data_IF_763369629019
#
_entry.id   IF_763369629019
#
_cell.length_a   1.000
_cell.length_b   1.000
_cell.length_c   1.000
_cell.angle_alpha   90.00
_cell.angle_beta   90.00
_cell.angle_gamma   90.00
#
_symmetry.space_group_name_H-M   'P 1'
#
loop_
_entity.id
_entity.type
_entity.pdbx_description
1 polymer ?
#
# COMPACT_ATOMS: atom_id res chain seq x y z
N UNK A 1 -21.40 -13.04 -19.86
CA UNK A 1 -21.07 -13.65 -21.56
C UNK A 1 -20.20 -14.54 -21.84
N UNK A 2 -19.49 -15.39 -20.23
CA UNK A 2 -18.66 -15.98 -20.42
C UNK A 2 -19.01 -17.93 -20.43
N UNK A 3 -20.32 -17.97 -19.57
CA UNK A 3 -21.14 -18.73 -19.52
C UNK A 3 -22.27 -19.15 -20.64
N UNK A 4 -22.19 -18.88 -21.89
CA UNK A 4 -22.89 -18.57 -22.74
C UNK A 4 -21.67 -19.76 -24.27
N UNK A 5 -20.58 -19.59 -23.61
CA UNK A 5 -19.37 -20.44 -24.37
C UNK A 5 -19.11 -21.98 -24.07
N UNK A 6 -19.07 -21.65 -22.94
CA UNK A 6 -18.70 -22.95 -22.25
C UNK A 6 -19.89 -23.95 -21.75
N UNK A 7 -20.90 -23.65 -22.42
CA UNK A 7 -22.45 -23.92 -22.53
C UNK A 7 -22.18 -24.53 -23.82
N UNK A 8 -21.80 -23.81 -25.28
CA UNK A 8 -21.57 -24.32 -26.35
C UNK A 8 -20.80 -25.48 -27.01
N UNK A 9 -19.64 -25.62 -26.02
CA UNK A 9 -18.93 -26.38 -25.89
C UNK A 9 -19.20 -28.17 -25.57
N UNK A 10 -19.68 -27.54 -24.06
CA UNK A 10 -20.26 -28.71 -23.50
C UNK A 10 -21.27 -29.54 -24.17
N UNK A 11 -22.38 -28.82 -24.95
CA UNK A 11 -23.61 -28.93 -25.90
C UNK A 11 -22.65 -29.71 -26.41
N UNK A 12 -21.64 -29.22 -27.68
CA UNK A 12 -21.22 -29.87 -28.54
C UNK A 12 -20.22 -31.48 -28.40
N UNK A 13 -19.71 -31.37 -26.82
CA UNK A 13 -19.22 -32.73 -26.41
C UNK A 13 -20.38 -33.51 -26.28
N UNK A 14 -21.56 -33.11 -25.34
CA UNK A 14 -22.80 -33.99 -25.26
C UNK A 14 -23.09 -34.70 -26.35
N UNK A 15 -23.47 -33.74 -27.70
CA UNK A 15 -24.03 -34.26 -28.89
C UNK A 15 -22.92 -34.95 -29.58
N UNK A 16 -21.74 -34.95 -29.53
CA UNK A 16 -20.53 -35.83 -30.14
C UNK A 16 -20.87 -36.98 -29.69
N UNK A 17 -20.76 -36.80 -28.15
CA UNK A 17 -20.85 -38.36 -27.44
C UNK A 17 -22.06 -38.83 -27.59
N UNK A 18 -23.20 -38.15 -27.84
CA UNK A 18 -24.71 -38.73 -28.17
C UNK A 18 -24.58 -39.81 -29.35
N UNK A 19 -24.14 -38.76 -30.49
CA UNK A 19 -24.27 -39.22 -31.70
C UNK A 19 -23.49 -40.37 -32.23
N UNK A 20 -22.47 -40.96 -31.00
CA UNK A 20 -21.62 -42.02 -31.47
C UNK A 20 -20.61 -41.87 -32.98
N UNK A 21 -20.59 -40.46 -33.16
CA UNK A 21 -19.78 -40.12 -34.89
C UNK A 21 -18.38 -40.07 -34.64
N UNK A 22 -17.65 -41.23 -35.08
CA UNK A 22 -16.63 -42.09 -34.73
C UNK A 22 -15.61 -40.90 -35.23
N UNK A 23 -15.73 -40.26 -35.91
CA UNK A 23 -14.75 -39.52 -36.93
C UNK A 23 -14.46 -38.11 -36.14
N UNK A 24 -16.11 -37.59 -35.51
CA UNK A 24 -15.92 -36.44 -34.38
C UNK A 24 -15.20 -36.89 -33.14
N UNK A 25 -15.59 -38.18 -33.01
CA UNK A 25 -15.13 -38.30 -31.53
C UNK A 25 -13.48 -38.88 -31.61
N UNK A 26 -12.91 -39.35 -32.64
CA UNK A 26 -11.22 -38.98 -33.36
C UNK A 26 -11.40 -38.02 -33.08
N UNK A 27 -11.17 -36.76 -33.83
CA UNK A 27 -11.10 -35.43 -33.95
C UNK A 27 -10.88 -34.56 -32.01
N UNK A 28 -12.09 -34.86 -31.43
CA UNK A 28 -11.77 -34.81 -30.35
C UNK A 28 -10.75 -35.20 -29.79
N UNK A 29 -10.50 -36.25 -29.99
CA UNK A 29 -9.28 -37.31 -28.76
C UNK A 29 -8.20 -36.54 -29.60
N UNK A 30 -7.99 -36.53 -31.17
CA UNK A 30 -6.71 -36.03 -31.66
C UNK A 30 -6.28 -34.18 -30.71
N UNK A 31 -7.64 -33.53 -31.01
CA UNK A 31 -7.15 -32.39 -30.57
C UNK A 31 -6.99 -32.07 -28.94
N UNK A 32 -7.62 -33.08 -27.98
CA UNK A 32 -7.01 -33.13 -26.74
C UNK A 32 -5.98 -34.11 -26.41
N UNK A 33 -5.33 -34.65 -27.26
CA UNK A 33 -3.90 -35.47 -27.09
C UNK A 33 -2.90 -34.58 -27.94
N UNK A 34 -3.24 -33.56 -28.93
CA UNK A 34 -2.33 -32.00 -29.41
C UNK A 34 -2.29 -31.25 -27.84
N UNK A 35 -3.28 -31.01 -27.89
CA UNK A 35 -3.18 -30.41 -26.45
C UNK A 35 -2.32 -30.25 -25.02
N UNK A 36 -2.40 -31.47 -24.64
CA UNK A 36 -1.89 -32.37 -23.73
C UNK A 36 -0.33 -32.29 -24.34
N UNK A 37 0.05 -32.96 -24.95
CA UNK A 37 1.84 -32.64 -25.80
C UNK A 37 1.67 -31.20 -25.97
N UNK A 38 1.62 -30.08 -26.01
CA UNK A 38 1.20 -28.71 -25.88
C UNK A 38 1.76 -28.79 -24.62
N UNK A 39 1.13 -28.63 -23.38
CA UNK A 39 1.35 -28.80 -21.96
C UNK A 39 2.57 -29.40 -21.67
N UNK A 40 2.82 -30.75 -22.21
CA UNK A 40 4.19 -32.01 -21.82
C UNK A 40 5.18 -30.99 -22.64
N UNK A 41 4.83 -30.49 -23.49
CA UNK A 41 6.15 -29.24 -23.74
C UNK A 41 6.45 -27.84 -23.62
N UNK A 42 5.51 -27.42 -23.08
CA UNK A 42 5.38 -26.23 -22.45
C UNK A 42 6.47 -26.01 -21.36
N UNK A 43 7.43 -25.22 -20.68
CA UNK A 43 7.92 -24.96 -20.30
C UNK A 43 7.31 -25.62 -18.55
N UNK A 44 7.77 -24.63 -17.53
CA UNK A 44 7.41 -24.70 -16.02
C UNK A 44 5.46 -25.79 -16.33
N UNK A 45 5.92 -26.64 -15.45
CA UNK A 45 4.43 -27.44 -15.20
C UNK A 45 3.74 -26.99 -13.80
N UNK A 46 4.65 -26.41 -13.03
CA UNK A 46 4.19 -25.50 -11.56
C UNK A 46 4.31 -24.43 -11.27
N UNK A 47 3.28 -23.64 -10.45
CA UNK A 47 4.09 -22.38 -10.19
C UNK A 47 4.56 -21.79 -9.53
N UNK A 48 5.48 -23.24 -9.01
CA UNK A 48 7.28 -22.62 -8.15
C UNK A 48 8.02 -22.82 -9.23
N UNK A 49 7.96 -23.98 -10.13
CA UNK A 49 8.98 -23.88 -11.38
C UNK A 49 8.87 -22.60 -12.31
N UNK A 50 7.63 -21.97 -12.56
CA UNK A 50 7.04 -21.17 -13.25
C UNK A 50 7.36 -19.94 -12.63
N UNK A 51 7.77 -19.76 -10.97
CA UNK A 51 8.46 -18.32 -10.48
C UNK A 51 9.82 -18.72 -10.36
N UNK A 52 10.50 -19.74 -10.21
CA UNK A 52 11.96 -19.71 -10.87
C UNK A 52 12.21 -19.64 -11.93
N UNK A 53 11.63 -20.10 -13.18
CA UNK A 53 11.76 -19.84 -14.41
C UNK A 53 11.79 -17.85 -14.52
N UNK A 54 10.62 -17.79 -14.11
CA UNK A 54 10.76 -15.95 -14.47
C UNK A 54 12.02 -14.93 -14.13
N UNK A 55 12.15 -15.56 -12.11
CA UNK A 55 13.44 -15.47 -12.10
C UNK A 55 14.68 -15.03 -12.52
N UNK A 56 15.25 -16.13 -13.20
CA UNK A 56 16.36 -17.19 -13.65
C UNK A 56 16.24 -16.59 -15.13
N UNK A 57 15.11 -16.88 -16.16
CA UNK A 57 15.25 -16.54 -17.77
C UNK A 57 14.83 -15.46 -17.75
N UNK A 58 13.60 -14.62 -17.22
CA UNK A 58 13.13 -13.57 -17.41
C UNK A 58 13.77 -12.36 -16.86
N UNK A 59 14.44 -12.70 -15.37
CA UNK A 59 14.65 -11.75 -14.46
C UNK A 59 14.23 -11.00 -13.80
N UNK A 60 12.72 -11.99 -14.14
CA UNK A 60 11.60 -10.82 -12.66
C UNK A 60 11.26 -11.56 -11.91
N UNK A 61 11.36 -11.07 -10.69
CA UNK A 61 11.23 -11.65 -9.46
C UNK A 61 9.16 -11.20 -9.13
N UNK A 62 8.25 -12.49 -9.17
CA UNK A 62 7.09 -12.08 -9.07
C UNK A 62 6.37 -12.62 -7.79
N UNK A 63 5.72 -10.87 -7.39
CA UNK A 63 4.99 -11.57 -5.93
C UNK A 63 4.15 -12.71 -5.44
N UNK A 64 4.63 -13.12 -4.34
CA UNK A 64 3.88 -14.74 -4.35
C UNK A 64 2.15 -13.66 -2.91
N UNK A 65 2.03 -12.71 -2.90
CA UNK A 65 1.25 -12.10 -2.06
C UNK A 65 0.01 -11.13 -2.36
N UNK A 66 -0.91 -11.00 -2.40
CA UNK A 66 -1.79 -9.90 -3.07
C UNK A 66 -2.02 -8.97 -2.06
N UNK A 67 -1.98 -7.83 -2.90
CA UNK A 67 -1.65 -6.51 -1.94
C UNK A 67 -2.79 -6.32 -1.65
N UNK A 68 -3.79 -6.61 -1.32
CA UNK A 68 -5.40 -6.43 -0.42
C UNK A 68 -6.47 -7.49 -0.92
N UNK A 69 -6.91 -7.14 -0.33
CA UNK A 69 -8.75 -8.24 -0.28
C UNK A 69 -9.23 -7.97 -1.39
N UNK A 70 -9.41 -9.41 -2.45
CA UNK A 70 -9.99 -9.63 -3.25
C UNK A 70 -9.15 -9.26 -5.08
N UNK A 71 -7.74 -8.81 -4.95
CA UNK A 71 -6.78 -8.92 -5.77
C UNK A 71 -5.88 -10.29 -5.57
N UNK A 72 -5.89 -11.17 -6.62
CA UNK A 72 -4.77 -11.67 -7.00
C UNK A 72 -3.27 -11.43 -7.27
N UNK A 73 -2.49 -12.23 -6.31
CA UNK A 73 -0.79 -11.85 -6.59
C UNK A 73 -0.51 -12.12 -8.18
N UNK A 74 1.19 -11.15 -7.83
CA UNK A 74 1.58 -11.01 -9.42
C UNK A 74 1.71 -12.76 -9.88
N UNK A 75 2.21 -13.73 -9.03
CA UNK A 75 2.43 -15.19 -9.06
C UNK A 75 1.27 -15.57 -9.82
N UNK A 76 0.19 -15.78 -9.26
CA UNK A 76 -1.10 -16.23 -9.46
C UNK A 76 -1.50 -15.80 -10.99
N UNK A 77 -1.35 -14.57 -11.48
CA UNK A 77 -2.10 -14.26 -12.39
C UNK A 77 -1.23 -14.34 -13.63
N UNK A 78 -0.13 -14.58 -13.73
CA UNK A 78 1.06 -14.53 -14.40
C UNK A 78 1.11 -15.95 -14.95
N UNK A 79 0.71 -16.65 -13.75
CA UNK A 79 0.90 -18.18 -14.59
C UNK A 79 -0.83 -18.56 -14.54
N UNK A 80 -1.86 -18.35 -14.29
CA UNK A 80 -3.52 -18.37 -15.08
C UNK A 80 -2.96 -18.21 -16.43
N UNK A 81 -2.22 -17.05 -16.81
CA UNK A 81 -2.15 -16.49 -18.27
C UNK A 81 -0.94 -17.66 -18.83
N UNK A 82 0.34 -17.72 -18.51
CA UNK A 82 0.71 -19.03 -19.16
C UNK A 82 0.31 -20.60 -19.25
N UNK A 83 -0.63 -20.55 -18.15
CA UNK A 83 -1.41 -21.60 -18.53
C UNK A 83 -2.74 -22.00 -19.30
N UNK A 84 -3.02 -20.65 -19.71
CA UNK A 84 -3.88 -20.21 -20.15
C UNK A 84 -5.74 -20.77 -19.42
N UNK A 85 -5.38 -20.28 -18.51
CA UNK A 85 -6.60 -21.02 -17.97
C UNK A 85 -7.57 -19.57 -17.42
N UNK A 86 -6.90 -18.71 -17.99
CA UNK A 86 -8.32 -17.51 -18.37
C UNK A 86 -7.71 -16.83 -19.90
N UNK A 87 -9.22 -16.61 -20.76
CA UNK A 87 -9.40 -16.90 -22.26
C UNK A 87 -9.15 -15.05 -22.14
N UNK A 88 -8.91 -14.30 -21.45
CA UNK A 88 -9.34 -12.31 -21.39
C UNK A 88 -8.66 -12.13 -20.33
N UNK A 89 -7.61 -10.95 -20.42
CA UNK A 89 -7.20 -10.51 -18.93
C UNK A 89 -7.05 -9.10 -19.59
N UNK A 90 -7.45 -7.97 -18.65
CA UNK A 90 -7.40 -7.17 -18.38
C UNK A 90 -6.25 -6.71 -17.53
N UNK A 91 -5.14 -5.92 -17.95
CA UNK A 91 -4.02 -6.15 -16.81
C UNK A 91 -4.08 -4.48 -16.69
N UNK A 92 -3.90 -4.49 -15.77
CA UNK A 92 -3.78 -2.63 -15.12
C UNK A 92 -3.09 -2.94 -14.30
N UNK A 93 -1.49 -3.09 -14.26
CA UNK A 93 -0.43 -2.57 -13.80
C UNK A 93 -0.19 -1.14 -12.98
N UNK A 94 -0.30 -0.99 -11.68
CA UNK A 94 0.08 0.50 -11.63
C UNK A 94 1.61 0.17 -11.52
N UNK A 95 2.44 1.68 -11.44
CA UNK A 95 4.04 1.32 -12.08
C UNK A 95 4.41 1.23 -10.74
N UNK A 96 4.31 -0.34 -10.30
CA UNK A 96 3.96 0.13 -8.44
C UNK A 96 5.09 -0.91 -8.17
N UNK A 97 5.87 -1.58 -8.95
CA UNK A 97 7.51 -2.01 -8.10
C UNK A 97 8.74 -1.57 -7.73
N UNK A 98 8.38 -0.21 -7.88
CA UNK A 98 9.26 0.95 -7.28
C UNK A 98 9.15 2.30 -6.43
N UNK A 99 8.30 1.23 -5.55
CA UNK A 99 7.92 2.61 -5.05
C UNK A 99 8.49 2.08 -2.82
N UNK A 100 9.23 1.46 -2.58
CA UNK A 100 9.80 0.38 -1.74
C UNK A 100 10.58 1.71 -0.61
N UNK A 101 10.14 1.69 0.91
CA UNK A 101 10.91 2.60 1.54
C UNK A 101 11.62 1.64 2.43
N UNK A 102 12.03 1.59 3.65
CA UNK A 102 13.08 1.05 4.46
C UNK A 102 12.22 0.58 5.69
N UNK A 103 11.99 -0.40 6.03
CA UNK A 103 11.86 -0.74 7.39
C UNK A 103 11.67 -0.07 8.21
N UNK A 104 10.52 0.78 8.93
CA UNK A 104 10.73 0.93 10.17
C UNK A 104 10.61 2.55 10.14
N UNK A 105 9.87 2.81 8.41
CA UNK A 105 9.61 4.33 8.30
C UNK A 105 8.53 4.30 8.41
N UNK A 106 8.53 5.75 9.03
CA UNK A 106 6.78 6.08 9.80
C UNK A 106 6.01 6.86 8.53
N UNK A 107 4.20 6.10 8.31
CA UNK A 107 3.85 6.64 7.64
C UNK A 107 2.77 7.04 9.15
N UNK A 108 1.85 8.01 7.91
CA UNK A 108 0.54 9.23 8.88
C UNK A 108 -0.64 8.46 7.99
N UNK A 109 -1.20 7.99 9.64
CA UNK A 109 -2.56 7.43 9.84
C UNK A 109 -3.65 8.20 9.59
N UNK A 110 -3.87 8.82 9.06
CA UNK A 110 -5.28 9.75 9.04
C UNK A 110 -6.66 9.22 9.16
N UNK A 111 -6.66 8.76 9.90
CA UNK A 111 -7.76 7.62 10.79
C UNK A 111 -7.45 8.81 12.56
N UNK A 112 -6.29 7.92 13.34
CA UNK A 112 -6.04 8.50 14.02
C UNK A 112 -5.20 9.33 14.25
N UNK A 113 -4.53 9.90 13.53
CA UNK A 113 -3.55 11.42 13.25
C UNK A 113 -2.35 10.61 13.81
N UNK A 114 -2.12 9.24 14.09
CA UNK A 114 -0.61 8.43 14.68
C UNK A 114 0.32 8.49 13.47
N UNK A 115 1.36 8.56 13.78
CA UNK A 115 2.20 7.94 12.79
C UNK A 115 2.68 6.06 13.41
N UNK A 116 2.19 5.13 11.94
CA UNK A 116 2.34 3.83 11.92
C UNK A 116 3.42 3.33 11.41
N UNK A 117 4.29 2.03 11.54
CA UNK A 117 5.48 1.90 11.23
C UNK A 117 5.36 1.32 9.64
N UNK A 118 5.76 1.30 8.94
CA UNK A 118 5.25 0.88 7.04
C UNK A 118 4.82 -0.55 7.16
N UNK A 119 5.43 -1.43 8.14
CA UNK A 119 5.63 -2.97 7.98
C UNK A 119 3.72 -3.17 8.47
N UNK A 120 3.19 -2.32 9.12
CA UNK A 120 2.02 -2.34 9.25
C UNK A 120 0.98 -2.41 8.01
N UNK A 121 1.04 -1.61 6.92
CA UNK A 121 0.61 -1.70 5.72
C UNK A 121 0.78 -3.04 4.87
N UNK A 122 1.51 -4.21 5.48
CA UNK A 122 1.88 -5.56 5.33
C UNK A 122 0.69 -6.24 5.80
N UNK A 123 0.19 -6.17 6.91
CA UNK A 123 -1.04 -6.93 7.69
C UNK A 123 -2.38 -7.26 7.23
N UNK A 124 -2.29 -6.89 5.78
CA UNK A 124 -3.70 -6.88 5.31
C UNK A 124 -4.87 -6.13 5.18
N UNK A 125 -4.70 -5.37 6.07
CA UNK A 125 -5.84 -3.88 6.49
C UNK A 125 -5.06 -3.16 6.01
N UNK A 126 -6.10 -2.49 5.82
CA UNK A 126 -5.56 -0.85 4.86
C UNK A 126 -5.10 0.22 6.30
N UNK A 127 -4.07 1.07 5.93
CA UNK A 127 -4.40 2.13 6.41
C UNK A 127 -4.49 3.20 5.93
N UNK A 128 -5.01 4.33 6.28
CA UNK A 128 -5.72 5.65 5.72
C UNK A 128 -4.64 6.58 5.78
N UNK A 129 -3.62 6.56 4.88
CA UNK A 129 -2.72 7.42 4.36
C UNK A 129 -3.18 8.86 3.75
N UNK A 130 -2.23 9.62 4.15
CA UNK A 130 -2.04 11.07 3.40
C UNK A 130 -1.53 10.92 1.91
N UNK A 131 -2.16 10.99 0.94
CA UNK A 131 -1.93 11.15 -0.20
C UNK A 131 -2.16 12.48 -1.30
N UNK A 132 -1.74 12.36 -2.20
CA UNK A 132 -1.95 13.46 -3.43
C UNK A 132 -2.99 12.67 -4.70
N UNK A 133 -3.98 13.94 -5.04
CA UNK A 133 -4.41 13.75 -6.22
C UNK A 133 -3.59 14.08 -7.49
N UNK A 134 -3.97 13.84 -8.66
CA UNK A 134 -3.89 14.44 -9.87
C UNK A 134 -4.03 15.86 -9.70
N UNK A 135 -4.69 16.69 -9.24
CA UNK A 135 -4.71 18.09 -9.30
C UNK A 135 -3.28 18.35 -8.55
N UNK A 136 -2.88 18.08 -7.30
CA UNK A 136 -1.75 18.46 -6.50
C UNK A 136 -2.73 18.51 -5.15
N UNK A 137 -3.50 18.37 -5.25
CA UNK A 137 -4.69 17.94 -3.76
C UNK A 137 -4.24 17.32 -2.69
N UNK A 138 -3.97 17.83 -1.24
CA UNK A 138 -3.93 16.51 0.04
C UNK A 138 -5.39 16.00 0.18
N UNK A 139 -5.14 14.89 0.16
CA UNK A 139 -6.37 14.30 0.13
C UNK A 139 -5.77 12.73 1.62
N UNK A 140 -7.47 12.11 1.91
CA UNK A 140 -6.56 10.73 2.02
C UNK A 140 -7.00 9.56 1.28
N UNK A 141 -6.30 8.22 1.13
CA UNK A 141 -6.16 6.90 -0.09
C UNK A 141 -5.95 5.80 1.41
N UNK A 142 -6.81 4.84 1.18
CA UNK A 142 -6.49 3.31 1.43
C UNK A 142 -5.01 3.07 0.93
N UNK A 143 -3.92 2.62 2.20
CA UNK A 143 -2.99 2.32 1.36
C UNK A 143 -2.65 0.66 2.19
N UNK A 144 -1.95 -0.30 0.71
CA UNK A 144 -1.67 -1.29 1.50
C UNK A 144 0.27 -1.32 1.08
N UNK A 145 0.94 -2.53 1.55
CA UNK A 145 2.03 -2.86 1.26
C UNK A 145 2.06 -4.31 1.08
N UNK A 146 3.69 -4.34 0.76
CA UNK A 146 4.14 -5.56 0.31
C UNK A 146 5.79 -6.20 0.44
N UNK A 147 5.88 -7.08 1.25
CA UNK A 147 7.45 -7.26 1.40
C UNK A 147 8.18 -7.33 0.37
N UNK A 148 9.27 -6.23 -0.37
CA UNK A 148 9.89 -6.43 -1.25
C UNK A 148 11.16 -7.06 -1.49
N UNK A 149 11.93 -7.98 -0.23
CA UNK A 149 13.49 -8.46 0.56
C UNK A 149 13.99 -7.30 0.11
N UNK A 150 15.26 -7.65 0.07
CA UNK A 150 16.96 -6.47 0.09
C UNK A 150 16.87 -6.01 -1.07
N UNK A 151 16.78 -4.64 -0.78
CA UNK A 151 17.44 -3.78 -2.20
C UNK A 151 18.31 -3.09 -1.77
N UNK A 152 19.02 -2.37 -2.45
CA UNK A 152 19.95 -1.15 -2.08
C UNK A 152 18.91 0.12 -2.39
N UNK A 153 19.48 0.41 -1.05
CA UNK A 153 18.72 2.06 -0.36
C UNK A 153 19.70 2.91 -0.54
N UNK A 154 18.95 4.51 -0.56
CA UNK A 154 19.30 6.27 -0.58
C UNK A 154 18.84 6.57 0.73
N UNK A 155 19.95 6.76 1.21
CA UNK A 155 19.13 8.04 2.33
C UNK A 155 19.34 9.66 2.14
N UNK A 156 17.92 9.85 2.31
CA UNK A 156 17.88 11.75 1.81
C UNK A 156 17.45 12.50 2.87
N UNK A 157 18.29 13.50 2.89
CA UNK A 157 18.19 14.52 4.22
C UNK A 157 17.99 15.47 3.43
N UNK A 158 16.84 16.28 3.81
CA UNK A 158 16.45 17.43 3.08
C UNK A 158 17.04 18.43 3.86
N UNK A 159 16.87 20.30 3.60
CA UNK A 159 17.36 21.16 4.67
C UNK A 159 16.95 21.28 5.59
N UNK A 160 15.71 20.86 5.40
CA UNK A 160 14.65 20.55 7.04
C UNK A 160 14.77 19.82 7.85
N UNK A 161 16.02 19.32 7.64
CA UNK A 161 16.08 17.79 8.44
C UNK A 161 14.91 16.51 8.43
N UNK A 162 14.37 16.79 7.35
CA UNK A 162 13.10 15.34 7.10
C UNK A 162 14.25 14.64 6.75
N UNK A 163 14.32 13.03 7.31
CA UNK A 163 15.15 12.03 6.64
C UNK A 163 14.51 10.95 6.01
N UNK A 164 14.42 9.94 4.83
CA UNK A 164 13.70 9.22 4.34
C UNK A 164 14.84 8.10 3.80
N UNK A 165 14.52 6.78 3.82
CA UNK A 165 15.30 5.24 3.49
C UNK A 165 14.72 4.98 2.19
N UNK A 166 14.73 4.67 1.71
CA UNK A 166 14.08 4.68 -0.35
C UNK A 166 14.68 4.02 -0.95
N UNK A 167 14.46 2.66 -1.69
CA UNK A 167 14.97 2.06 -2.90
C UNK A 167 15.31 3.56 -3.85
N UNK A 168 16.38 3.08 -5.00
CA UNK A 168 17.14 3.33 -5.71
C UNK A 168 15.82 3.98 -7.21
N UNK A 169 15.04 3.15 -7.41
CA UNK A 169 13.91 3.26 -8.10
C UNK A 169 12.81 3.70 -7.19
N UNK A 170 13.40 3.95 -6.36
CA UNK A 170 11.42 5.08 -5.57
C UNK A 170 11.92 6.07 -6.28
N UNK A 171 10.47 6.65 -7.11
CA UNK A 171 10.34 8.06 -7.54
C UNK A 171 9.28 8.98 -6.20
N UNK A 172 10.34 9.88 -6.32
CA UNK A 172 10.27 11.18 -5.55
C UNK A 172 9.12 12.46 -6.70
N UNK A 173 8.28 13.17 -5.95
CA UNK A 173 7.73 14.05 -6.65
C UNK A 173 9.07 15.40 -6.79
N UNK A 174 9.44 16.17 -7.89
CA UNK A 174 10.09 17.44 -8.10
C UNK A 174 9.15 18.18 -8.30
N UNK A 175 9.71 19.72 -8.78
CA UNK A 175 9.35 20.79 -9.48
C UNK A 175 9.27 20.37 -11.04
N UNK A 176 10.11 19.14 -11.60
CA UNK A 176 9.74 19.01 -12.87
C UNK A 176 8.98 17.64 -12.96
N UNK A 177 8.36 17.21 -12.43
CA UNK A 177 7.61 15.90 -12.13
C UNK A 177 8.34 14.44 -11.06
N UNK A 178 7.77 13.03 -11.77
CA UNK A 178 8.51 12.41 -11.02
C UNK A 178 10.00 12.05 -11.52
N UNK A 179 10.46 11.57 -10.48
CA UNK A 179 12.62 10.95 -10.94
C UNK A 179 12.46 10.00 -9.48
N UNK A 180 13.57 9.50 -10.32
CA UNK A 180 13.63 8.00 -9.11
C UNK A 180 14.68 8.59 -8.44
N UNK A 181 14.85 8.07 -7.29
CA UNK A 181 15.75 8.26 -5.76
C UNK A 181 17.52 8.79 -6.72
N UNK A 182 17.74 7.51 -7.67
CA UNK A 182 18.78 7.87 -7.66
C UNK A 182 19.52 8.96 -9.09
N UNK A 183 18.03 9.10 -9.71
CA UNK A 183 18.39 10.19 -10.45
C UNK A 183 18.40 11.64 -9.68
N UNK A 184 18.49 11.91 -8.47
CA UNK A 184 18.01 12.72 -7.56
C UNK A 184 19.81 13.20 -7.44
N UNK A 185 20.09 14.74 -7.75
CA UNK A 185 20.93 15.28 -7.61
C UNK A 185 21.15 16.54 -6.05
N UNK A 186 22.02 16.71 -4.97
CA UNK A 186 21.75 17.25 -4.29
C UNK A 186 21.74 18.70 -4.31
N UNK A 187 20.71 19.39 -3.65
CA UNK A 187 20.64 20.36 -4.10
C UNK A 187 19.03 20.98 -4.84
N UNK A 188 18.52 19.26 -5.71
CA UNK A 188 16.96 19.51 -5.95
C UNK A 188 16.03 19.49 -4.98
N UNK A 189 14.70 20.10 -5.19
CA UNK A 189 13.53 20.38 -4.48
C UNK A 189 12.47 19.26 -4.80
N UNK A 190 12.24 18.67 -3.74
CA UNK A 190 11.44 17.04 -3.45
C UNK A 190 9.82 17.47 -2.45
N UNK A 191 9.14 17.62 -3.22
CA UNK A 191 7.61 17.35 -2.46
C UNK A 191 7.41 17.11 -1.26
N UNK A 192 6.87 17.54 -0.67
CA UNK A 192 6.47 17.05 0.68
C UNK A 192 4.74 18.14 1.10
N UNK A 193 4.38 17.37 1.54
CA UNK A 193 2.79 17.99 1.84
C UNK A 193 3.05 19.20 2.87
N UNK A 194 2.23 20.57 2.77
CA UNK A 194 2.38 21.28 3.21
C UNK A 194 1.32 21.32 4.41
N UNK A 195 0.40 20.66 4.37
CA UNK A 195 -0.56 20.50 5.34
C UNK A 195 -0.95 18.86 5.16
N UNK A 196 -0.46 18.14 6.70
CA UNK A 196 -1.36 17.13 6.57
C UNK A 196 -2.92 16.42 6.55
N UNK A 197 -3.92 16.23 6.17
CA UNK A 197 -5.73 16.12 6.36
C UNK A 197 -5.74 15.52 8.18
N UNK A 198 -6.70 16.94 8.64
CA UNK A 198 -7.16 16.28 9.91
C UNK A 198 -7.51 14.82 10.05
N UNK A 199 -7.27 14.17 11.06
CA UNK A 199 -7.26 13.00 11.76
C UNK A 199 -9.06 12.32 11.54
N UNK A 200 -9.75 11.67 10.64
CA UNK A 200 -11.68 10.95 11.04
C UNK A 200 -11.79 10.86 12.71
N UNK A 201 -10.86 10.63 13.43
CA UNK A 201 -11.01 10.28 14.87
C UNK A 201 -10.38 11.49 15.49
N UNK A 202 -11.28 12.26 16.10
CA UNK A 202 -10.49 13.67 17.01
C UNK A 202 -11.09 13.26 18.37
N UNK A 203 -10.85 14.07 19.49
CA UNK A 203 -11.11 13.85 20.51
C UNK A 203 -11.14 15.99 20.52
N UNK A 204 -12.70 16.08 20.53
CA UNK A 204 -12.48 17.77 20.62
C UNK A 204 -12.34 18.22 21.92
N UNK A 205 -11.34 19.31 22.29
CA UNK A 205 -11.14 20.46 23.71
C UNK A 205 -12.02 21.27 23.72
N UNK A 206 -12.58 21.53 25.09
CA UNK A 206 -13.23 22.97 25.17
C UNK A 206 -12.36 24.09 25.50
N UNK A 207 -12.40 25.13 25.31
CA UNK A 207 -11.24 26.32 25.15
C UNK A 207 -10.35 26.08 26.89
N UNK A 208 -11.25 25.92 27.76
CA UNK A 208 -10.80 25.98 29.14
C UNK A 208 -9.18 24.96 29.56
N UNK A 209 -10.09 23.39 28.19
CA UNK A 209 -9.19 22.78 27.78
C UNK A 209 -7.85 23.28 27.44
N UNK A 210 -8.37 23.93 26.11
CA UNK A 210 -6.90 24.26 25.61
C UNK A 210 -5.87 25.38 26.56
N UNK A 211 -6.83 25.97 26.65
CA UNK A 211 -6.17 26.88 27.29
C UNK A 211 -4.89 26.54 28.58
N UNK A 212 -5.25 25.54 29.39
CA UNK A 212 -5.23 24.78 30.25
C UNK A 212 -4.22 24.36 29.53
N UNK A 213 -4.10 23.36 28.69
CA UNK A 213 -2.93 22.56 28.15
C UNK A 213 -1.77 23.48 27.48
N UNK A 214 -1.83 24.76 26.87
CA UNK A 214 -1.57 25.40 26.64
C UNK A 214 -0.47 26.03 27.42
N UNK A 215 -1.28 26.67 28.75
CA UNK A 215 -0.34 26.69 30.25
C UNK A 215 0.60 25.72 30.75
N UNK A 216 0.19 24.04 30.52
CA UNK A 216 1.16 23.12 31.32
C UNK A 216 2.22 22.70 29.86
N UNK A 217 1.89 23.29 28.62
CA UNK A 217 3.03 23.06 27.90
C UNK A 217 4.19 23.44 27.99
N UNK A 218 3.97 25.40 28.07
CA UNK A 218 4.68 26.39 28.36
C UNK A 218 5.45 26.15 29.74
N UNK A 219 4.69 25.90 31.05
CA UNK A 219 5.39 26.51 31.86
C UNK A 219 4.94 25.35 32.99
N UNK A 220 4.45 24.04 32.87
CA UNK A 220 4.32 22.97 33.50
C UNK A 220 4.97 22.17 34.02
N UNK A 221 5.01 21.09 35.10
CA UNK A 221 6.07 20.28 35.35
C UNK A 221 4.71 19.07 36.16
N UNK A 222 5.54 17.72 35.60
CA UNK A 222 4.83 16.56 35.78
C UNK A 222 5.92 16.05 36.50
N UNK A 223 6.65 15.87 36.85
CA UNK A 223 7.85 15.27 38.08
C UNK A 223 7.37 14.97 39.18
N UNK A 224 6.53 15.27 39.86
CA UNK A 224 6.10 15.20 41.07
C UNK A 224 5.22 14.77 40.94
N UNK A 225 4.28 13.98 42.75
CA UNK A 225 2.66 13.75 42.40
C UNK A 225 1.48 14.56 42.05
N UNK A 226 1.65 15.99 41.55
CA UNK A 226 1.01 16.48 41.52
C UNK A 226 1.56 17.54 40.01
N UNK A 227 0.18 18.34 39.36
CA UNK A 227 0.69 18.64 38.13
C UNK A 227 0.92 20.26 38.75
N UNK A 228 1.90 20.96 38.24
CA UNK A 228 2.43 22.03 38.66
C UNK A 228 2.68 23.00 37.56
N UNK A 229 2.61 24.18 37.75
CA UNK A 229 3.05 25.44 36.94
C UNK A 229 3.66 26.59 37.55
N UNK A 230 4.28 27.15 37.07
CA UNK A 230 4.96 28.75 37.16
C UNK A 230 4.85 29.79 36.60
N UNK A 231 3.94 30.84 37.09
CA UNK A 231 3.73 31.87 36.63
C UNK A 231 4.20 33.46 37.20
N UNK A 232 4.96 33.92 36.74
CA UNK A 232 4.21 35.35 37.14
C UNK A 232 3.42 36.78 37.07
N UNK A 233 2.87 35.85 35.80
CA UNK A 233 1.67 36.77 35.04
C UNK A 233 0.24 36.42 35.61
N UNK A 234 -0.29 37.57 35.97
CA UNK A 234 -1.67 37.64 36.63
C UNK A 234 -2.53 36.63 35.62
N UNK A 235 -2.60 36.82 34.89
CA UNK A 235 -3.80 36.60 33.57
C UNK A 235 -3.60 35.03 33.27
N UNK A 236 -2.27 34.57 33.61
CA UNK A 236 -1.82 33.04 32.78
C UNK A 236 -2.85 32.56 34.73
N UNK A 237 -2.26 32.82 35.35
CA UNK A 237 -3.23 32.34 37.24
C UNK A 237 -4.83 32.33 36.72
N UNK A 238 -5.24 33.62 36.57
CA UNK A 238 -6.56 33.51 35.88
C UNK A 238 -6.85 32.62 35.47
N UNK A 239 -6.46 32.20 34.57
CA UNK A 239 -6.91 30.95 33.36
C UNK A 239 -6.45 29.80 34.24
N UNK A 240 -5.54 29.22 34.89
CA UNK A 240 -5.28 28.01 35.07
C UNK A 240 -6.15 27.56 36.82
N UNK A 241 -6.63 29.22 37.44
CA UNK A 241 -7.99 28.78 38.19
C UNK A 241 -9.39 28.62 37.67
N UNK A 242 -9.86 29.60 36.81
CA UNK A 242 -10.68 28.36 35.44
C UNK A 242 -10.89 27.43 35.17
N UNK A 243 -9.75 26.99 34.69
CA UNK A 243 -9.21 25.51 34.37
C UNK A 243 -9.20 24.53 35.77
N UNK A 244 -8.91 24.38 36.64
CA UNK A 244 -8.83 24.14 37.70
C UNK A 244 -10.72 24.05 38.93
N UNK A 245 -11.21 25.38 38.41
CA UNK A 245 -13.05 25.31 38.64
C UNK A 245 -13.69 24.14 37.88
N UNK A 246 -13.12 24.55 36.54
CA UNK A 246 -13.96 23.48 36.02
C UNK A 246 -13.77 21.79 36.33
N UNK A 247 -12.33 21.72 36.45
CA UNK A 247 -12.22 20.51 36.91
C UNK A 247 -12.13 19.82 38.30
N UNK A 248 -12.64 20.77 39.21
CA UNK A 248 -13.13 20.68 40.70
C UNK A 248 -12.18 20.40 41.23
N UNK A 249 -11.09 20.90 41.13
CA UNK A 249 -9.81 21.16 41.93
C UNK A 249 -9.28 22.46 42.04
N UNK A 250 -8.16 22.19 42.88
CA UNK A 250 -7.98 23.75 43.45
C UNK A 250 -6.32 24.31 42.62
N UNK A 251 -6.09 25.62 42.86
CA UNK A 251 -4.80 25.76 42.53
C UNK A 251 -4.21 26.98 43.54
#
# INVERSE_FOLDING_TARGET
MPRAKANALEDKIARALKTQDPEKLRDFLRTRAELVAIKEKMGPQTKEEFWEWMKSRVGVELSRVAVCPGHSCQLDMAYELYTFQVLRALWVMSRGGSKCVAEGSMVYDAYDGRRKPVEDLCSGEPIRVASMDSSGAIVTADAYGEVQGIKQCLKITTDSGRVVTLSYDHPLLTSVGWIEAEELEVGERIGLPSLLPEPDWIVPFGEVEIDLLAVLLAEGGLTTSAVMFSTGDPEILRIVQEAASFYDCRV
#
